data_IF_634832085459
#
_entry.id   IF_634832085459
#
_cell.length_a   1.000
_cell.length_b   1.000
_cell.length_c   1.000
_cell.angle_alpha   90.00
_cell.angle_beta   90.00
_cell.angle_gamma   90.00
#
_symmetry.space_group_name_H-M   'P 1'
#
loop_
_entity.id
_entity.type
_entity.pdbx_description
1 polymer ?
#
# COMPACT_ATOMS: atom_id res chain seq x y z
N UNK A 1 6.88 -12.50 12.14
CA UNK A 1 6.33 -11.14 11.28
C UNK A 1 6.29 -9.81 11.62
N UNK A 2 6.83 -9.03 11.70
CA UNK A 2 6.65 -7.23 11.69
C UNK A 2 5.58 -7.22 11.70
N UNK A 3 4.75 -6.69 12.40
CA UNK A 3 3.62 -6.29 12.16
C UNK A 3 3.86 -4.84 11.33
N UNK A 4 3.65 -4.78 10.11
CA UNK A 4 3.65 -3.19 9.54
C UNK A 4 2.27 -2.60 10.05
N UNK A 5 2.86 -1.12 10.24
CA UNK A 5 1.73 -0.29 10.83
C UNK A 5 1.02 0.46 10.20
N UNK A 6 -0.15 1.13 9.95
CA UNK A 6 -0.90 1.29 9.14
C UNK A 6 -0.29 2.27 8.51
N UNK A 7 0.37 3.27 8.90
CA UNK A 7 1.10 4.36 8.58
C UNK A 7 2.03 3.90 7.54
N UNK A 8 3.02 2.70 7.71
CA UNK A 8 3.75 2.09 6.24
C UNK A 8 2.98 1.60 5.42
N UNK A 9 2.26 1.18 5.78
CA UNK A 9 1.05 0.55 4.28
C UNK A 9 0.43 1.74 3.32
N UNK A 10 0.25 2.73 4.27
CA UNK A 10 -0.36 3.59 3.73
C UNK A 10 0.48 4.61 2.45
N UNK A 11 2.11 4.76 3.55
CA UNK A 11 3.01 5.42 2.56
C UNK A 11 3.73 4.37 1.20
N UNK A 12 3.20 3.62 1.45
CA UNK A 12 3.67 2.49 0.07
C UNK A 12 2.58 2.67 -1.09
N UNK A 13 0.62 2.76 -0.99
CA UNK A 13 0.26 3.25 -2.05
C UNK A 13 0.70 4.55 -3.10
N UNK A 14 1.02 5.74 -2.35
CA UNK A 14 1.65 6.26 -3.27
C UNK A 14 2.68 6.01 -4.09
N UNK A 15 3.68 5.30 -3.29
CA UNK A 15 5.26 5.05 -4.09
C UNK A 15 4.81 4.12 -5.11
N UNK A 16 4.16 2.97 -5.00
CA UNK A 16 3.47 2.43 -5.99
C UNK A 16 2.83 2.49 -7.39
N UNK A 17 1.84 3.80 -6.77
CA UNK A 17 0.40 4.07 -7.89
C UNK A 17 0.93 5.28 -8.17
N UNK A 18 1.71 6.45 -7.83
CA UNK A 18 2.01 7.79 -7.92
C UNK A 18 3.10 8.14 -8.43
N UNK A 19 4.31 7.31 -8.12
CA UNK A 19 5.30 7.58 -8.33
C UNK A 19 6.21 6.15 -9.48
N UNK A 20 4.58 5.05 -9.76
CA UNK A 20 5.71 3.77 -10.40
C UNK A 20 6.36 3.12 -10.18
N UNK A 21 6.73 3.24 -8.68
CA UNK A 21 8.04 2.29 -8.25
C UNK A 21 7.53 0.68 -8.63
N UNK A 22 8.67 -0.24 -8.76
CA UNK A 22 8.19 -1.31 -9.13
C UNK A 22 8.11 -1.78 -7.44
N UNK A 23 7.44 -3.16 -7.74
CA UNK A 23 7.57 -4.12 -5.75
C UNK A 23 8.72 -4.02 -5.58
N UNK A 24 10.18 -3.93 -6.59
CA UNK A 24 11.27 -4.10 -6.37
C UNK A 24 11.89 -3.12 -5.13
N UNK A 25 11.71 -2.26 -5.94
CA UNK A 25 12.34 -0.98 -5.11
C UNK A 25 11.68 -0.55 -3.83
N UNK A 26 10.32 -1.08 -3.70
CA UNK A 26 9.55 -0.77 -2.84
C UNK A 26 9.72 -2.38 -1.37
N UNK A 27 10.12 -3.38 -1.89
CA UNK A 27 10.63 -4.06 -0.89
C UNK A 27 12.48 -3.64 -0.53
N UNK A 28 12.89 -3.00 -1.32
CA UNK A 28 14.31 -2.88 -0.97
C UNK A 28 14.20 -1.28 0.26
N UNK A 29 13.68 -0.69 -0.53
CA UNK A 29 12.82 0.45 0.80
C UNK A 29 12.59 -0.18 2.42
N UNK A 30 11.67 -0.93 2.11
CA UNK A 30 10.85 -1.26 2.71
C UNK A 30 11.41 -2.66 4.52
N UNK A 31 12.25 -3.16 2.92
CA UNK A 31 13.19 -4.77 3.53
C UNK A 31 11.86 -6.08 4.01
N UNK A 32 11.35 -5.79 3.03
CA UNK A 32 10.28 -6.90 3.48
C UNK A 32 9.48 -7.57 2.23
N UNK A 33 8.95 -8.72 2.31
CA UNK A 33 8.38 -9.95 1.33
C UNK A 33 7.57 -9.39 0.63
N UNK A 34 8.01 -9.84 -0.57
CA UNK A 34 7.30 -9.01 -2.12
C UNK A 34 5.90 -9.81 -1.56
N UNK A 35 5.24 -11.02 -1.51
CA UNK A 35 4.31 -11.33 -0.73
C UNK A 35 3.36 -10.59 0.34
N UNK A 36 4.03 -10.28 1.23
CA UNK A 36 3.18 -8.91 2.36
C UNK A 36 2.96 -7.59 1.14
N UNK A 37 4.10 -7.01 0.48
CA UNK A 37 3.90 -6.08 -0.42
C UNK A 37 2.70 -6.06 -0.93
N UNK A 38 2.38 -7.01 -1.73
CA UNK A 38 1.30 -7.51 -2.56
C UNK A 38 -0.15 -7.19 -1.76
N UNK A 39 0.16 -8.11 -0.95
CA UNK A 39 -1.32 -7.90 -0.01
C UNK A 39 -1.58 -6.56 0.99
N UNK A 40 -0.85 -5.94 1.28
CA UNK A 40 -0.91 -4.10 1.30
C UNK A 40 -1.75 -3.71 0.35
N UNK A 41 -0.90 -3.67 -0.91
CA UNK A 41 -1.25 -2.78 -2.02
C UNK A 41 -2.88 -3.19 -2.54
N UNK A 42 -3.18 -4.54 -2.18
CA UNK A 42 -4.22 -5.46 -2.73
C UNK A 42 -4.98 -4.64 -2.07
N UNK A 43 -5.07 -4.59 -0.01
CA UNK A 43 -5.95 -4.28 0.53
C UNK A 43 -6.04 -2.55 0.34
N UNK A 44 -5.30 -1.50 0.44
CA UNK A 44 -5.12 -0.29 0.51
C UNK A 44 -6.26 -0.26 -1.30
N UNK A 45 -6.04 -0.89 -2.42
CA UNK A 45 -5.95 -0.78 -3.61
C UNK A 45 -8.43 -1.15 -3.75
N UNK A 46 -8.25 -2.35 -2.46
CA UNK A 46 -9.85 -2.22 -2.08
C UNK A 46 -10.43 -1.40 -1.29
N UNK A 47 -9.70 -0.30 -0.51
CA UNK A 47 -10.41 0.32 0.45
C UNK A 47 -10.59 1.80 -0.18
N UNK A 48 -9.85 1.90 -1.10
CA UNK A 48 -9.92 3.34 -2.07
C UNK A 48 -10.81 3.15 -3.16
N UNK A 49 -11.09 2.32 -3.64
CA UNK A 49 -12.16 1.84 -4.76
C UNK A 49 -13.51 1.59 -4.16
N UNK A 50 -13.53 1.04 -2.86
CA UNK A 50 -14.71 1.42 -2.28
C UNK A 50 -15.29 2.64 -1.73
N UNK A 51 -16.68 2.83 -2.42
CA UNK A 51 -17.05 4.32 -1.58
C UNK A 51 -17.13 4.53 -0.15
N UNK A 52 -17.28 4.24 0.40
CA UNK A 52 -17.33 4.20 1.89
C UNK A 52 -16.21 5.30 2.29
N UNK A 53 -15.22 5.42 2.02
CA UNK A 53 -14.23 6.87 2.59
C UNK A 53 -14.74 8.13 1.59
N UNK A 54 -14.66 8.18 -0.17
CA UNK A 54 -15.31 9.17 -0.76
C UNK A 54 -15.82 10.06 -0.66
N UNK A 55 -17.45 8.51 -0.33
CA UNK A 55 -18.80 9.02 0.20
C UNK A 55 -18.84 9.74 0.95
N UNK A 56 -17.49 9.79 2.39
CA UNK A 56 -18.14 10.12 3.47
C UNK A 56 -17.72 11.39 3.67
N UNK A 57 -16.35 11.79 2.90
CA UNK A 57 -15.60 12.94 2.52
C UNK A 57 -15.71 13.87 1.49
N UNK A 58 -16.55 13.69 0.54
CA UNK A 58 -16.72 14.18 -0.01
C UNK A 58 -18.56 14.86 -0.39
#
# INVERSE_FOLDING_TARGET
>A
SKHVTIKEQLSIFPYACVMGLTIRHIREWFQQLNKTISKYLKKMLDVFSTPGIYAKYV
#
